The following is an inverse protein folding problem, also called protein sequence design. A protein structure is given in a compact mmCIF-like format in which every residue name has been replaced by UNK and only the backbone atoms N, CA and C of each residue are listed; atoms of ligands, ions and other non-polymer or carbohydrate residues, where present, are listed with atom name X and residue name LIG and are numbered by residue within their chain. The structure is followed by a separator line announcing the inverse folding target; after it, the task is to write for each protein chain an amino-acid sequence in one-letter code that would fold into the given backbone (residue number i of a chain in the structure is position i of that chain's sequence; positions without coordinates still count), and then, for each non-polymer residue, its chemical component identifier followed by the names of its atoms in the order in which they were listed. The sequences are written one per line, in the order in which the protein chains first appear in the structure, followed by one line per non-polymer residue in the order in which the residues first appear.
data_IF_673878104621
#
_entry.id   IF_673878104621
#
_cell.length_a   1.000
_cell.length_b   1.000
_cell.length_c   1.000
_cell.angle_alpha   90.00
_cell.angle_beta   90.00
_cell.angle_gamma   90.00
#
_symmetry.space_group_name_H-M   'P 1'
#
loop_
_entity.id
_entity.type
_entity.pdbx_description
1 polymer ?
#
# COMPACT_ATOMS: atom_id res chain seq x y z
N UNK A 1 -0.25 15.77 6.31
CA UNK A 1 -1.41 15.35 5.92
C UNK A 1 -2.15 16.45 5.12
N UNK A 2 -2.69 15.51 3.66
CA UNK A 2 -3.71 16.16 2.70
C UNK A 2 -4.58 17.21 3.67
N UNK A 3 -5.27 18.06 3.60
CA UNK A 3 -6.48 18.85 3.87
C UNK A 3 -7.10 19.68 2.02
N UNK A 4 -8.13 20.22 2.20
CA UNK A 4 -8.41 21.21 1.26
C UNK A 4 -8.08 22.52 1.31
N UNK A 5 -7.30 22.77 3.00
CA UNK A 5 -6.63 24.35 2.78
C UNK A 5 -4.98 23.94 2.70
N UNK A 6 -4.77 22.34 2.59
CA UNK A 6 -2.97 22.77 2.34
C UNK A 6 -2.77 22.20 0.64
N UNK A 7 -3.79 21.84 -0.01
CA UNK A 7 -3.76 21.70 -1.90
C UNK A 7 -2.95 23.17 -2.19
N UNK A 8 -3.54 24.35 -2.59
CA UNK A 8 -3.17 25.19 -2.26
C UNK A 8 -1.34 25.43 -1.85
N UNK A 9 -0.68 24.31 -1.24
CA UNK A 9 0.63 24.53 -0.48
C UNK A 9 1.67 23.30 -2.16
N UNK A 10 1.23 22.62 -2.66
CA UNK A 10 1.52 21.89 -3.51
C UNK A 10 2.86 22.35 -4.80
N UNK A 11 2.25 23.51 -5.07
CA UNK A 11 3.06 24.38 -6.01
C UNK A 11 4.34 24.47 -4.78
N UNK A 12 4.42 25.23 -4.23
CA UNK A 12 5.47 25.85 -2.85
C UNK A 12 6.62 24.82 -2.56
N UNK A 13 6.14 23.48 -2.36
CA UNK A 13 6.88 21.99 -2.05
C UNK A 13 7.59 22.08 -3.26
N UNK A 14 7.29 22.41 -4.56
CA UNK A 14 8.29 21.69 -5.63
C UNK A 14 8.90 22.93 -5.39
N UNK A 15 8.77 24.11 -5.40
CA UNK A 15 9.50 25.42 -5.09
C UNK A 15 10.86 25.44 -4.09
N UNK A 16 10.51 24.51 -3.28
CA UNK A 16 11.35 24.18 -2.03
C UNK A 16 12.22 23.20 -2.03
N UNK A 17 12.25 22.31 -3.40
CA UNK A 17 12.62 21.11 -4.14
C UNK A 17 12.18 19.83 -3.59
N UNK A 18 10.92 19.85 -2.95
CA UNK A 18 10.14 18.76 -2.73
C UNK A 18 9.55 18.15 -4.13
N UNK A 19 10.15 17.04 -4.64
CA UNK A 19 9.66 16.81 -6.34
C UNK A 19 8.22 15.80 -6.07
N UNK A 20 8.32 15.02 -4.82
CA UNK A 20 6.99 13.87 -5.25
C UNK A 20 6.03 14.02 -3.54
N UNK A 21 4.80 13.86 -3.87
CA UNK A 21 4.11 13.65 -2.29
C UNK A 21 3.49 12.30 -2.82
N UNK A 22 3.46 11.62 -1.43
CA UNK A 22 2.80 10.29 -1.08
C UNK A 22 1.39 10.63 -0.57
N UNK A 23 0.24 9.89 -1.19
CA UNK A 23 -1.05 10.09 -1.42
C UNK A 23 -1.51 8.12 -0.56
N UNK A 24 -2.89 7.92 -0.01
CA UNK A 24 -3.12 7.05 0.61
C UNK A 24 -4.76 7.03 0.10
N UNK A 25 -5.08 5.79 -0.64
CA UNK A 25 -6.41 5.14 -1.23
C UNK A 25 -6.89 4.38 -0.31
N UNK A 26 -6.25 3.46 1.14
CA UNK A 26 -6.45 3.27 1.83
C UNK A 26 -6.64 3.87 3.61
N UNK A 27 -7.19 3.29 4.60
CA UNK A 27 -6.77 4.17 6.04
C UNK A 27 -8.49 4.72 6.04
N UNK A 28 -9.53 3.68 5.41
CA UNK A 28 -10.60 5.19 5.41
C UNK A 28 -11.00 5.51 6.77
N UNK A 29 -11.67 6.59 7.38
CA UNK A 29 -12.10 7.22 8.35
C UNK A 29 -10.74 7.55 8.95
N UNK A 30 -9.66 7.85 8.79
CA UNK A 30 -8.42 8.55 8.91
C UNK A 30 -8.27 9.73 8.45
N UNK A 31 -7.08 11.02 8.72
CA UNK A 31 -6.98 11.97 7.98
C UNK A 31 -5.87 11.71 6.81
N UNK A 32 -5.57 10.76 6.42
CA UNK A 32 -4.69 9.90 5.75
C UNK A 32 -5.15 9.57 4.51
N UNK A 33 -6.84 8.98 4.56
CA UNK A 33 -7.64 8.78 3.42
C UNK A 33 -7.88 9.95 2.01
N UNK A 34 -7.78 9.58 1.26
CA UNK A 34 -7.98 9.92 -0.16
C UNK A 34 -9.06 9.79 -1.32
N UNK A 35 -10.47 9.99 -0.85
CA UNK A 35 -11.65 9.45 -1.89
C UNK A 35 -10.90 10.38 -3.29
N UNK A 36 -11.63 9.94 -4.22
CA UNK A 36 -11.42 9.99 -5.57
C UNK A 36 -11.54 11.75 -5.99
N UNK A 37 -12.38 12.04 -4.73
CA UNK A 37 -11.96 13.94 -5.41
C UNK A 37 -10.98 14.20 -5.23
N UNK A 38 -10.23 13.85 -3.64
CA UNK A 38 -9.34 14.44 -3.33
C UNK A 38 -8.48 13.90 -4.31
N UNK A 39 -8.35 13.24 -4.60
CA UNK A 39 -6.84 12.13 -5.32
C UNK A 39 -7.08 13.06 -6.82
N UNK A 40 -8.28 13.30 -7.33
CA UNK A 40 -8.37 14.02 -8.75
C UNK A 40 -8.05 16.01 -8.33
N UNK A 41 -8.41 16.03 -7.08
CA UNK A 41 -7.47 17.40 -7.04
C UNK A 41 -6.29 17.45 -6.92
N UNK A 42 -5.88 16.42 -6.08
CA UNK A 42 -4.30 16.48 -6.03
C UNK A 42 -3.33 16.30 -7.22
N UNK A 43 -4.01 15.36 -8.26
CA UNK A 43 -3.46 14.92 -8.98
C UNK A 43 -3.57 16.00 -10.10
N UNK A 44 -4.59 16.83 -10.51
CA UNK A 44 -4.42 18.10 -11.07
C UNK A 44 -3.49 19.22 -10.97
N UNK A 45 -3.43 19.53 -9.62
CA UNK A 45 -2.19 20.33 -8.55
C UNK A 45 -1.06 20.02 -9.20
N UNK A 46 -0.63 19.11 -8.93
CA UNK A 46 0.59 18.25 -9.14
C UNK A 46 0.70 18.15 -10.80
N UNK A 47 -0.10 17.90 -11.51
CA UNK A 47 0.14 18.38 -12.78
C UNK A 47 0.66 19.38 -13.24
N UNK A 48 0.15 20.59 -12.89
CA UNK A 48 0.66 21.79 -12.53
C UNK A 48 1.95 22.48 -12.71
N UNK A 49 2.50 21.94 -11.30
CA UNK A 49 3.72 22.32 -10.98
C UNK A 49 5.01 21.38 -11.11
N UNK A 50 4.14 19.97 -12.05
CA UNK A 50 5.18 18.85 -12.39
C UNK A 50 6.03 17.91 -10.97
N UNK A 51 4.77 18.12 -9.85
CA UNK A 51 5.18 17.20 -8.54
C UNK A 51 4.61 15.34 -9.52
N UNK A 52 5.55 14.60 -8.77
CA UNK A 52 5.36 13.45 -8.96
C UNK A 52 4.39 12.83 -7.74
N UNK A 53 3.22 12.37 -7.89
CA UNK A 53 2.38 11.61 -7.37
C UNK A 53 2.55 10.21 -7.09
N UNK A 54 2.46 9.92 -5.55
CA UNK A 54 3.30 8.40 -4.75
C UNK A 54 2.26 8.12 -4.39
N UNK A 55 1.48 6.76 -4.45
CA UNK A 55 0.33 6.39 -4.33
C UNK A 55 -0.07 4.97 -3.35
N UNK A 56 -0.11 4.98 -2.35
CA UNK A 56 -0.63 3.82 -1.62
C UNK A 56 -2.06 3.15 -2.36
N UNK A 57 -1.75 2.29 -2.91
CA UNK A 57 -3.04 2.14 -4.10
C UNK A 57 -3.94 0.50 -3.34
N UNK A 58 -4.68 0.63 -2.08
CA UNK A 58 -5.80 -0.41 -1.87
C UNK A 58 -7.24 0.13 -1.88
N UNK A 59 -7.94 -1.36 -2.06
CA UNK A 59 -9.22 -0.78 -1.90
C UNK A 59 -9.88 -0.68 -0.44
N UNK A 60 -10.07 0.34 -0.02
CA UNK A 60 -10.81 0.59 1.64
C UNK A 60 -11.93 0.19 1.67
N UNK A 61 -12.77 0.18 0.81
CA UNK A 61 -14.24 -0.82 0.89
C UNK A 61 -14.13 -2.42 1.13
N UNK A 62 -13.16 -2.80 0.13
CA UNK A 62 -12.94 -4.11 0.01
C UNK A 62 -12.37 -4.77 1.01
N UNK A 63 -11.43 -3.85 1.83
CA UNK A 63 -10.27 -3.83 2.92
C UNK A 63 -11.54 -4.08 4.40
N UNK A 64 -12.26 -3.36 4.68
CA UNK A 64 -13.62 -2.79 5.66
C UNK A 64 -14.21 -3.79 5.39
N UNK A 65 -15.17 -4.76 4.20
CA UNK A 65 -15.62 -5.44 4.31
C UNK A 65 -14.99 -7.27 4.39
N UNK A 66 -14.07 -7.24 3.66
CA UNK A 66 -13.36 -8.78 4.37
C UNK A 66 -13.03 -8.19 5.89
N UNK A 67 -12.27 -7.24 6.59
CA UNK A 67 -11.86 -7.46 7.68
C UNK A 67 -13.14 -8.03 8.96
N UNK A 68 -14.40 -6.61 8.68
CA UNK A 68 -15.69 -7.01 9.12
C UNK A 68 -16.23 -8.33 8.52
N UNK A 69 -16.27 -9.31 7.89
CA UNK A 69 -16.72 -9.94 7.72
C UNK A 69 -15.72 -11.40 8.54
N UNK A 70 -14.62 -11.39 8.92
CA UNK A 70 -13.30 -12.12 9.79
C UNK A 70 -13.86 -11.94 11.11
N UNK A 71 -13.86 -10.77 11.58
CA UNK A 71 -14.02 -10.51 12.49
C UNK A 71 -15.45 -10.75 13.44
N UNK A 72 -16.51 -11.06 12.28
CA UNK A 72 -18.11 -11.16 12.47
C UNK A 72 -18.16 -13.03 12.93
N UNK A 73 -16.85 -13.43 11.63
CA UNK A 73 -16.62 -15.22 12.26
C UNK A 73 -15.99 -15.51 13.04
N UNK A 74 -15.35 -14.77 14.02
CA UNK A 74 -14.42 -14.46 15.18
C UNK A 74 -13.18 -14.94 15.08
N UNK A 75 -12.49 -14.60 13.64
CA UNK A 75 -11.59 -14.32 13.13
C UNK A 75 -10.37 -13.54 13.59
N UNK A 76 -9.32 -13.36 14.19
CA UNK A 76 -8.55 -12.21 14.71
C UNK A 76 -7.16 -12.64 14.92
N UNK A 77 -7.04 -13.45 14.42
CA UNK A 77 -5.14 -14.08 14.09
C UNK A 77 -4.32 -13.61 13.13
N UNK A 78 -3.21 -13.14 13.40
CA UNK A 78 -2.19 -12.43 12.80
C UNK A 78 -2.50 -12.88 10.42
N UNK A 79 -2.99 -13.96 10.77
CA UNK A 79 -2.82 -15.09 9.14
C UNK A 79 -4.10 -14.15 8.62
N UNK A 80 -5.23 -13.44 9.26
CA UNK A 80 -6.14 -13.08 8.75
C UNK A 80 -5.61 -11.37 8.47
N UNK A 81 -5.11 -10.88 8.59
CA UNK A 81 -4.50 -9.71 8.05
C UNK A 81 -4.14 -10.20 6.60
N UNK A 82 -3.58 -10.98 6.41
CA UNK A 82 -3.36 -11.23 5.11
C UNK A 82 -4.75 -11.77 3.47
N UNK A 83 -4.85 -12.40 4.62
CA UNK A 83 -6.45 -13.03 4.16
C UNK A 83 -7.54 -11.99 4.06
N UNK A 84 -7.48 -10.73 4.68
CA UNK A 84 -8.49 -9.93 4.23
C UNK A 84 -7.94 -8.49 3.68
N UNK A 85 -6.98 -9.09 3.05
CA UNK A 85 -6.02 -8.16 1.70
C UNK A 85 -6.11 -8.75 0.81
N UNK A 86 -7.01 -8.73 -0.14
CA UNK A 86 -7.03 -10.15 -1.63
C UNK A 86 -6.46 -8.94 -2.15
N UNK A 87 -5.78 -9.96 -3.58
CA UNK A 87 -4.90 -8.90 -4.50
C UNK A 87 -5.82 -8.12 -5.52
N UNK A 88 -7.04 -8.54 -5.65
CA UNK A 88 -7.69 -8.04 -6.73
C UNK A 88 -8.15 -6.32 -5.72
N UNK A 89 -8.10 -6.64 -4.64
CA UNK A 89 -8.59 -4.69 -3.94
C UNK A 89 -6.92 -3.98 -3.64
N UNK A 90 -5.93 -4.60 -4.24
CA UNK A 90 -4.94 -3.81 -4.76
C UNK A 90 -5.03 -3.88 -5.86
N UNK A 91 -5.16 -4.96 -6.72
CA UNK A 91 -5.60 -4.62 -8.52
C UNK A 91 -6.07 -3.32 -8.55
N UNK A 92 -7.52 -3.31 -8.34
CA UNK A 92 -8.58 -2.61 -7.94
C UNK A 92 -7.88 -0.93 -8.58
N UNK A 93 -7.38 -0.52 -7.29
CA UNK A 93 -7.51 0.44 -6.54
C UNK A 93 -5.77 1.20 -7.22
N UNK A 94 -5.21 0.26 -7.66
CA UNK A 94 -4.26 0.82 -8.89
C UNK A 94 -4.72 0.67 -10.35
N UNK A 95 -5.50 0.21 -10.79
CA UNK A 95 -5.92 0.51 -11.99
C UNK A 95 -6.60 2.10 -11.80
N UNK A 96 -7.59 2.30 -10.67
CA UNK A 96 -8.33 3.24 -10.95
C UNK A 96 -7.60 4.29 -10.77
N UNK A 97 -6.30 4.49 -9.50
CA UNK A 97 -4.91 5.69 -9.46
C UNK A 97 -4.75 5.83 -10.91
N UNK A 98 -3.98 4.97 -11.75
CA UNK A 98 -3.99 4.81 -12.91
C UNK A 98 -4.42 5.38 -13.81
N UNK A 99 -5.55 5.53 -13.84
CA UNK A 99 -6.88 6.08 -15.04
C UNK A 99 -7.02 7.89 -14.60
N UNK A 100 -7.27 7.87 -13.46
CA UNK A 100 -7.12 9.55 -12.87
C UNK A 100 -5.73 10.01 -13.53
N UNK A 101 -4.96 9.43 -13.46
CA UNK A 101 -3.66 10.21 -13.21
C UNK A 101 -3.55 10.09 -14.94
N UNK A 102 -3.68 9.42 -15.29
CA UNK A 102 -3.91 9.29 -17.03
C UNK A 102 -4.82 10.54 -17.62
N UNK A 103 -5.66 10.18 -17.18
CA UNK A 103 -7.19 11.40 -17.68
C UNK A 103 -6.38 12.72 -17.48
N UNK A 104 -5.54 13.45 -16.67
CA UNK A 104 -5.08 14.45 -16.00
C UNK A 104 -3.82 14.96 -16.32
N UNK A 105 -3.01 13.71 -17.04
CA UNK A 105 -1.86 13.75 -17.66
C UNK A 105 -0.64 13.80 -16.19
N UNK A 106 -1.02 13.45 -15.58
CA UNK A 106 0.03 13.50 -14.56
C UNK A 106 0.76 12.70 -14.13
N UNK A 107 2.24 12.43 -14.12
CA UNK A 107 3.16 11.49 -13.71
C UNK A 107 2.70 10.76 -12.40
N UNK A 108 2.73 9.33 -11.99
CA UNK A 108 2.67 8.81 -11.08
C UNK A 108 3.07 7.39 -10.93
N UNK A 109 3.50 7.12 -9.38
CA UNK A 109 4.01 6.03 -9.21
C UNK A 109 3.39 5.11 -7.97
N UNK A 110 3.33 3.72 -8.39
CA UNK A 110 2.41 3.03 -7.34
C UNK A 110 3.54 2.66 -6.81
N UNK A 111 3.43 3.02 -4.74
CA UNK A 111 4.42 2.19 -4.78
C UNK A 111 4.29 0.75 -3.75
N UNK A 112 5.13 0.43 -3.17
CA UNK A 112 5.25 -1.20 -2.81
C UNK A 112 4.16 -2.28 -3.34
N UNK A 113 4.11 -2.43 -4.47
CA UNK A 113 3.32 -3.07 -5.12
C UNK A 113 3.44 -4.63 -4.67
N UNK A 114 2.67 -5.49 -4.25
CA UNK A 114 2.90 -6.83 -3.57
C UNK A 114 2.27 -8.03 -4.42
N UNK A 115 1.53 -8.31 -5.37
CA UNK A 115 0.81 -8.64 -5.89
C UNK A 115 0.96 -8.80 -8.21
N UNK A 116 1.08 -9.95 -8.07
CA UNK A 116 0.43 -10.20 -9.83
C UNK A 116 -0.74 -9.31 -10.52
N UNK A 117 -1.35 -9.19 -9.97
CA UNK A 117 -2.88 -8.52 -9.96
C UNK A 117 -2.51 -6.98 -10.53
N UNK A 118 -1.39 -6.52 -9.67
CA UNK A 118 -1.49 -5.14 -9.48
C UNK A 118 -0.32 -5.33 -10.29
N UNK A 119 1.01 -5.38 -10.42
CA UNK A 119 1.95 -5.30 -11.25
C UNK A 119 1.42 -5.43 -12.27
N UNK A 120 0.69 -6.46 -13.12
CA UNK A 120 -0.21 -6.41 -14.37
C UNK A 120 -1.05 -5.19 -14.79
N UNK A 121 -1.67 -4.08 -13.85
CA UNK A 121 -2.34 -3.43 -14.21
C UNK A 121 -1.28 -1.97 -14.62
N UNK A 122 0.17 -1.99 -13.59
CA UNK A 122 0.96 -1.55 -14.04
C UNK A 122 1.74 -1.38 -15.52
N UNK A 123 2.00 -2.82 -15.71
CA UNK A 123 2.73 -3.38 -17.18
C UNK A 123 2.07 -2.52 -18.05
N UNK A 124 0.20 -3.20 -18.21
CA UNK A 124 -0.36 -2.65 -19.36
C UNK A 124 -0.39 -1.50 -19.29
N UNK A 125 -0.39 -0.22 -18.67
CA UNK A 125 -0.62 0.46 -18.35
C UNK A 125 0.95 1.29 -19.10
N UNK A 126 1.94 0.95 -18.94
CA UNK A 126 3.06 1.47 -19.20
C UNK A 126 3.45 0.83 -20.88
N UNK A 127 2.84 -0.26 -21.16
CA UNK A 127 2.57 -0.58 -22.67
C UNK A 127 1.99 0.30 -22.99
N UNK A 128 0.48 0.93 -23.01
CA UNK A 128 -0.42 2.39 -23.63
C UNK A 128 0.34 3.29 -23.34
N UNK A 129 1.84 3.27 -22.84
CA UNK A 129 2.47 5.04 -22.93
C UNK A 129 1.93 5.37 -22.05
N UNK A 130 1.32 5.06 -20.77
CA UNK A 130 0.82 6.01 -19.66
C UNK A 130 1.93 6.17 -18.79
N UNK A 131 2.07 7.48 -18.36
CA UNK A 131 3.10 7.66 -17.53
C UNK A 131 3.18 7.17 -16.04
N UNK A 132 3.70 6.11 -15.81
CA UNK A 132 3.46 5.10 -14.34
C UNK A 132 4.72 4.77 -14.29
N UNK A 133 5.01 4.59 -13.24
CA UNK A 133 5.81 3.87 -12.29
C UNK A 133 5.71 3.17 -11.44
N UNK A 134 6.10 2.08 -11.28
CA UNK A 134 6.09 0.68 -10.13
C UNK A 134 7.09 0.47 -9.37
N UNK A 135 6.82 0.73 -8.40
CA UNK A 135 7.88 0.09 -7.07
C UNK A 135 7.48 -1.16 -6.33
N UNK A 136 8.44 -2.49 -5.94
CA UNK A 136 7.96 -2.89 -5.24
C UNK A 136 8.91 -2.80 -3.37
N UNK A 137 9.11 -3.82 -3.00
CA UNK A 137 9.85 -3.72 -1.79
C UNK A 137 10.85 -4.96 -1.53
N UNK A 138 11.90 -5.14 -1.23
CA UNK A 138 12.27 -6.00 -0.62
C UNK A 138 12.00 -7.26 0.35
N UNK A 139 11.18 -7.02 1.09
CA UNK A 139 10.27 -7.63 1.59
C UNK A 139 9.24 -8.50 1.19
N UNK A 140 8.44 -7.88 -0.08
CA UNK A 140 7.73 -8.94 -0.84
C UNK A 140 8.62 -9.69 -1.88
N UNK A 141 9.81 -9.10 -2.04
CA UNK A 141 10.46 -10.24 -2.89
C UNK A 141 11.10 -11.20 -2.00
N UNK A 142 11.17 -12.01 -0.90
CA UNK A 142 12.19 -12.58 0.06
C UNK A 142 10.96 -13.32 0.94
N UNK A 143 10.39 -12.49 1.60
CA UNK A 143 8.97 -12.87 2.93
C UNK A 143 7.83 -13.45 2.05
N UNK A 144 6.94 -14.58 2.60
CA UNK A 144 5.62 -14.72 2.25
C UNK A 144 4.62 -15.05 3.35
N UNK A 145 3.64 -14.80 2.72
CA UNK A 145 2.25 -14.69 3.87
C UNK A 145 2.76 -15.71 4.79
N UNK A 146 3.13 -16.85 4.52
CA UNK A 146 3.09 -18.12 6.16
C UNK A 146 3.66 -17.19 7.51
N UNK A 147 4.88 -16.31 7.03
CA UNK A 147 5.04 -15.36 8.43
C UNK A 147 4.43 -15.26 8.98
N UNK A 148 3.01 -15.11 9.16
CA UNK A 148 1.97 -14.60 9.84
C UNK A 148 1.19 -15.78 9.96
N UNK A 149 1.58 -16.99 10.33
CA UNK A 149 0.61 -18.28 10.26
C UNK A 149 1.33 -18.95 11.62
N UNK A 150 2.49 -18.04 12.46
CA UNK A 150 3.44 -18.42 13.44
C UNK A 150 2.61 -18.46 14.69
N UNK A 151 2.45 -19.39 15.22
CA UNK A 151 1.87 -19.68 16.56
C UNK A 151 1.95 -19.23 17.46
N UNK A 152 2.78 -18.44 17.40
CA UNK A 152 3.33 -17.21 18.73
C UNK A 152 2.68 -16.00 18.23
N UNK A 153 1.58 -15.29 18.48
CA UNK A 153 1.26 -14.01 17.90
C UNK A 153 2.06 -12.86 18.00
N UNK A 154 2.99 -12.86 18.86
CA UNK A 154 4.21 -11.75 18.91
C UNK A 154 5.47 -12.02 17.43
N UNK A 155 5.40 -13.08 17.44
CA UNK A 155 6.33 -13.77 16.30
C UNK A 155 5.32 -13.47 15.09
N UNK A 156 4.12 -13.52 14.88
CA UNK A 156 3.47 -13.57 13.82
C UNK A 156 2.95 -12.15 13.71
N UNK A 157 2.98 -11.31 14.57
CA UNK A 157 2.29 -9.88 14.37
C UNK A 157 3.31 -8.96 13.81
N UNK A 158 4.88 -9.28 13.66
CA UNK A 158 5.82 -8.65 13.51
C UNK A 158 6.22 -8.56 11.67
N UNK A 159 5.20 -9.39 11.24
CA UNK A 159 5.10 -9.27 9.63
C UNK A 159 3.62 -8.55 9.39
N UNK A 160 3.26 -7.75 9.79
CA UNK A 160 1.68 -7.12 9.37
C UNK A 160 2.24 -5.98 9.20
N UNK A 161 2.35 -5.56 7.42
CA UNK A 161 2.19 -4.78 6.95
C UNK A 161 1.24 -4.57 5.83
N UNK A 162 1.39 -3.25 5.16
CA UNK A 162 0.31 -3.05 4.32
C UNK A 162 0.71 -2.61 2.80
N UNK A 163 0.43 -3.07 1.61
CA UNK A 163 0.02 -4.14 1.35
C UNK A 163 0.32 -5.11 1.94
N UNK A 164 -0.31 -6.47 2.27
CA UNK A 164 0.51 -7.77 3.17
C UNK A 164 0.99 -8.39 2.04
N UNK A 165 2.22 -9.09 2.98
CA UNK A 165 2.74 -10.62 2.46
C UNK A 165 2.07 -10.98 1.49
N UNK A 166 2.49 -11.55 0.36
CA UNK A 166 2.28 -12.77 -0.86
C UNK A 166 2.43 -14.66 -0.21
N UNK A 167 2.10 -14.99 -1.38
CA UNK A 167 2.16 -16.17 -1.58
C UNK A 167 3.58 -16.17 -3.00
N UNK A 168 4.64 -17.41 -2.74
CA UNK A 168 5.81 -17.41 -3.54
C UNK A 168 5.63 -17.37 -4.73
N UNK A 169 4.68 -17.65 -5.57
CA UNK A 169 4.01 -16.90 -7.11
C UNK A 169 4.02 -15.49 -7.35
N UNK A 170 3.85 -14.76 -6.38
CA UNK A 170 4.13 -13.35 -6.52
C UNK A 170 5.66 -12.86 -6.11
N UNK A 171 6.19 -13.29 -5.45
CA UNK A 171 7.61 -13.34 -5.22
C UNK A 171 8.19 -13.27 -6.96
N UNK A 172 8.20 -14.79 -7.47
CA UNK A 172 8.28 -14.50 -8.62
C UNK A 172 8.14 -13.84 -9.65
N UNK A 173 6.97 -13.08 -9.57
CA UNK A 173 6.31 -12.06 -11.23
C UNK A 173 7.41 -10.87 -9.90
N UNK A 174 7.31 -10.63 -9.34
CA UNK A 174 8.32 -9.01 -8.76
C UNK A 174 9.10 -9.55 -9.24
N UNK A 175 10.40 -10.59 -9.00
CA UNK A 175 11.16 -10.82 -9.62
C UNK A 175 11.45 -10.23 -11.27
N UNK A 176 10.67 -11.19 -11.72
CA UNK A 176 10.49 -10.80 -13.21
C UNK A 176 10.14 -9.50 -13.82
N UNK A 177 9.01 -9.07 -13.27
CA UNK A 177 8.64 -7.37 -13.17
C UNK A 177 9.92 -6.16 -13.26
N UNK A 178 10.69 -6.48 -12.51
CA UNK A 178 11.98 -5.78 -11.91
C UNK A 178 13.23 -6.04 -12.91
N UNK A 179 13.38 -7.57 -13.27
CA UNK A 179 13.77 -7.58 -14.62
C UNK A 179 13.59 -7.06 -16.27
N UNK A 180 12.82 -6.83 -15.90
CA UNK A 180 12.07 -6.69 -17.43
C UNK A 180 11.60 -5.33 -17.56
N UNK A 181 11.98 -4.12 -16.56
CA UNK A 181 11.44 -3.00 -16.01
C UNK A 181 10.17 -2.96 -15.92
N UNK A 182 9.07 -4.07 -15.54
CA UNK A 182 7.59 -3.66 -15.62
C UNK A 182 7.40 -2.83 -14.27
N UNK A 183 8.41 -2.92 -13.70
CA UNK A 183 8.90 -2.32 -12.04
C UNK A 183 9.89 -1.48 -12.28
N UNK A 184 10.57 -0.14 -11.88
CA UNK A 184 11.58 0.27 -12.12
C UNK A 184 12.23 0.46 -10.78
N UNK A 185 11.95 0.51 -9.52
CA UNK A 185 12.04 0.84 -8.26
C UNK A 185 11.55 -0.54 -7.81
N UNK A 186 12.84 -0.58 -6.86
CA UNK A 186 12.76 -1.16 -5.00
C UNK A 186 13.22 -0.24 -3.90
N UNK A 187 11.99 0.32 -3.60
CA UNK A 187 12.20 0.50 -2.19
C UNK A 187 12.64 0.39 -1.10
N UNK A 188 12.77 0.60 0.30
CA UNK A 188 12.83 -0.14 1.47
C UNK A 188 11.46 0.09 2.20
N UNK A 189 10.28 0.98 2.02
CA UNK A 189 9.06 1.08 2.64
C UNK A 189 9.36 0.83 4.16
N UNK A 190 10.61 1.41 4.50
CA UNK A 190 11.12 0.85 5.91
C UNK A 190 9.99 1.96 6.96
N UNK A 191 9.44 0.89 8.08
CA UNK A 191 8.42 1.23 8.79
C UNK A 191 8.44 0.71 9.60
N UNK A 192 9.27 0.88 10.30
CA UNK A 192 10.64 0.10 11.82
C UNK A 192 9.33 0.10 12.94
N UNK A 193 8.34 -0.30 12.96
CA UNK A 193 7.32 -0.72 14.10
C UNK A 193 8.10 -1.15 15.44
N UNK A 194 8.02 -1.03 16.68
CA UNK A 194 8.74 -1.52 17.68
C UNK A 194 7.85 -2.45 18.20
N UNK A 195 8.80 -3.96 18.79
CA UNK A 195 7.69 -4.56 18.55
C UNK A 195 6.61 -4.54 19.73
N UNK A 196 6.81 -3.56 21.14
CA UNK A 196 5.86 -2.98 21.73
C UNK A 196 4.88 -2.75 21.34
N UNK A 197 4.98 -1.73 19.89
CA UNK A 197 3.61 -1.23 19.46
C UNK A 197 3.25 -2.56 18.22
N UNK A 198 3.36 -3.58 18.36
CA UNK A 198 2.85 -4.53 17.54
C UNK A 198 1.98 -5.21 18.68
N UNK A 199 2.58 -4.97 19.85
CA UNK A 199 1.86 -5.85 20.54
C UNK A 199 0.31 -5.12 21.41
N UNK A 200 0.35 -4.06 20.78
CA UNK A 200 -0.99 -3.17 20.80
C UNK A 200 -2.17 -4.44 20.16
N UNK A 201 -1.93 -5.53 19.02
CA UNK A 201 -2.74 -6.42 18.56
C UNK A 201 -3.41 -7.18 20.05
N UNK A 202 -3.06 -7.27 21.19
CA UNK A 202 -3.43 -7.95 22.25
C UNK A 202 -4.73 -6.93 22.62
N UNK A 203 -5.46 -7.61 22.86
CA UNK A 203 -7.25 -7.32 23.50
C UNK A 203 -6.86 -7.59 25.03
N UNK A 204 -6.72 -6.59 25.73
CA UNK A 204 -6.96 -6.63 27.08
C UNK A 204 -8.15 -7.48 27.73
N UNK A 205 -9.23 -6.49 27.16
CA UNK A 205 -10.48 -6.63 27.02
C UNK A 205 -11.38 -8.23 26.46
N UNK A 206 -11.16 -8.47 25.92
CA UNK A 206 -11.48 -9.82 25.29
C UNK A 206 -10.68 -11.29 25.33
N UNK A 207 -9.34 -10.71 25.93
CA UNK A 207 -7.87 -11.83 26.66
C UNK A 207 -7.71 -12.79 25.03
N UNK A 208 -7.49 -11.93 23.48
CA UNK A 208 -7.19 -12.34 22.44
C UNK A 208 -6.18 -11.65 21.80
N UNK A 209 -5.38 -12.02 21.14
CA UNK A 209 -4.93 -11.18 19.96
C UNK A 209 -5.56 -10.63 18.75
N UNK A 210 -5.75 -9.63 18.24
CA UNK A 210 -6.82 -8.66 17.20
C UNK A 210 -5.98 -8.57 16.11
N UNK A 211 -5.54 -8.79 14.98
CA UNK A 211 -4.84 -8.45 14.22
C UNK A 211 -4.89 -6.93 13.30
N UNK A 212 -6.30 -6.46 13.71
CA UNK A 212 -6.68 -5.03 13.26
C UNK A 212 -6.00 -3.51 13.79
N UNK A 213 -5.92 -4.41 15.17
CA UNK A 213 -5.01 -3.43 16.24
C UNK A 213 -3.48 -3.19 15.77
N UNK A 214 -3.21 -4.12 15.46
CA UNK A 214 -1.48 -4.20 15.10
C UNK A 214 -1.07 -3.06 13.91
N UNK A 215 -0.11 -2.09 14.19
CA UNK A 215 0.04 -1.28 13.57
C UNK A 215 1.03 -1.82 12.51
N UNK A 216 0.65 -1.03 11.25
CA UNK A 216 1.05 -1.92 9.68
C UNK A 216 2.78 -1.26 9.59
N UNK A 217 3.50 -2.14 9.24
CA UNK A 217 4.43 -1.62 9.16
C UNK A 217 6.24 -2.99 8.73
N UNK A 218 6.55 -3.19 8.72
CA UNK A 218 8.13 -3.80 8.26
C UNK A 218 9.31 -3.23 7.99
N UNK A 219 10.26 -3.69 9.26
CA UNK A 219 11.83 -3.00 8.86
C UNK A 219 12.13 -3.31 6.81
N UNK A 220 12.96 -2.14 6.78
CA UNK A 220 13.09 -2.09 5.61
C UNK A 220 14.59 -3.16 5.25
N UNK A 221 15.35 -3.13 4.04
CA UNK A 221 16.58 -3.38 3.90
C UNK A 221 17.41 -2.90 4.63
N UNK A 222 18.44 -3.60 5.24
CA UNK A 222 19.13 -3.31 6.20
C UNK A 222 18.82 -3.90 7.95
N UNK A 223 18.04 -4.43 8.30
CA UNK A 223 17.84 -4.60 9.35
C UNK A 223 17.75 -6.00 9.79
#
# INVERSE_FOLDING_TARGET
DYTDETLPDIPKLVEMGVPSMKLFMAYKGTSLYMDDMKLLNCLEAAQKCGMLMMVHAENPDVLDKCRNDAAAAGHYEAKYHYMTRPPYGEAEAVSRAIRFADAVKCPMCIVHVSCIEAGEEIRRARAEGKAVIGETCPHYLVLDKHKMDHPDWHVAARWICSPALRDKENQDYLWKALNEDWLSVCGSDNSGTPQAQKDWGWDEENQRFDFRKVPNGCPGAGD
#
